data_IF_734776122751
#
_entry.id   IF_734776122751
#
_cell.length_a   1.000
_cell.length_b   1.000
_cell.length_c   1.000
_cell.angle_alpha   90.00
_cell.angle_beta   90.00
_cell.angle_gamma   90.00
#
_symmetry.space_group_name_H-M   'P 1'
#
loop_
_entity.id
_entity.type
_entity.pdbx_description
1 polymer ?
#
# COMPACT_ATOMS: atom_id res chain seq x y z
N UNK A 1 -1.84 -6.08 -2.72
CA UNK A 1 -2.05 -6.13 -3.97
C UNK A 1 -3.10 -6.54 -4.75
N UNK A 2 -4.37 -7.29 -4.09
CA UNK A 2 -5.62 -7.45 -4.74
C UNK A 2 -6.71 -6.10 -4.87
N UNK A 3 -6.61 -5.08 -4.36
CA UNK A 3 -7.44 -3.83 -4.75
C UNK A 3 -6.41 -3.33 -6.17
N UNK A 4 -5.47 -3.91 -6.72
CA UNK A 4 -4.63 -3.53 -7.89
C UNK A 4 -5.81 -3.70 -9.21
N UNK A 5 -6.92 -4.75 -8.92
CA UNK A 5 -7.44 -5.11 -9.84
C UNK A 5 -8.77 -4.65 -10.50
N UNK A 6 -8.82 -3.97 -8.76
CA UNK A 6 -9.91 -2.91 -8.95
C UNK A 6 -9.63 -1.93 -9.84
N UNK A 7 -8.74 -0.87 -10.03
CA UNK A 7 -8.23 -0.10 -10.68
C UNK A 7 -7.99 -0.02 -11.96
N UNK A 8 -6.96 -1.70 -12.01
CA UNK A 8 -7.53 -1.97 -13.70
C UNK A 8 -8.90 -2.03 -14.45
N UNK A 9 -9.70 -2.60 -13.46
CA UNK A 9 -11.16 -2.93 -13.67
C UNK A 9 -11.65 -0.90 -13.87
N UNK A 10 -11.68 -0.17 -13.23
CA UNK A 10 -12.27 0.70 -13.33
C UNK A 10 -11.79 2.17 -14.62
N UNK A 11 -10.22 1.37 -15.09
CA UNK A 11 -9.33 2.23 -16.22
C UNK A 11 -10.28 1.70 -17.78
N UNK A 12 -10.85 0.84 -17.52
CA UNK A 12 -11.54 0.16 -18.91
C UNK A 12 -13.35 0.41 -18.47
N UNK A 13 -13.39 0.28 -17.04
CA UNK A 13 -15.40 0.46 -17.33
C UNK A 13 -15.66 1.77 -17.38
N UNK A 14 -14.76 2.99 -16.97
CA UNK A 14 -14.85 4.11 -16.64
C UNK A 14 -16.54 4.74 -15.83
N UNK A 15 -16.85 3.97 -14.87
CA UNK A 15 -18.32 4.52 -14.43
C UNK A 15 -18.66 6.00 -14.01
N UNK A 16 -19.67 6.55 -14.37
CA UNK A 16 -19.92 7.55 -14.29
C UNK A 16 -20.84 8.41 -13.03
N UNK A 17 -20.78 7.71 -12.53
CA UNK A 17 -21.87 7.86 -11.51
C UNK A 17 -21.09 8.31 -10.56
N UNK A 18 -21.80 9.47 -10.23
CA UNK A 18 -21.18 10.84 -8.76
C UNK A 18 -22.52 10.79 -8.07
N UNK A 19 -22.41 10.58 -6.51
CA UNK A 19 -22.89 10.99 -5.43
C UNK A 19 -22.48 12.03 -5.06
N UNK A 20 -23.09 13.02 -4.86
CA UNK A 20 -23.13 14.20 -3.70
C UNK A 20 -22.77 14.08 -2.46
N UNK A 21 -22.07 14.05 -1.55
CA UNK A 21 -22.02 14.04 -0.02
C UNK A 21 -21.93 15.49 0.58
N UNK A 22 -23.02 15.67 1.01
CA UNK A 22 -23.29 17.12 1.95
C UNK A 22 -22.75 16.85 3.65
N UNK A 23 -21.91 17.28 3.83
CA UNK A 23 -21.26 16.79 5.33
C UNK A 23 -20.84 17.87 5.84
N UNK A 24 -22.07 18.98 6.91
CA UNK A 24 -21.68 19.37 7.92
C UNK A 24 -20.62 19.06 9.28
N UNK A 25 -19.69 19.73 9.35
CA UNK A 25 -19.14 19.51 10.81
C UNK A 25 -17.92 20.63 10.94
N UNK A 26 -18.52 21.26 12.19
CA UNK A 26 -18.01 22.49 13.04
C UNK A 26 -18.41 23.58 12.31
N UNK A 27 -19.77 23.64 11.67
CA UNK A 27 -20.04 25.06 10.71
C UNK A 27 -18.67 25.04 9.33
N UNK A 28 -18.35 24.23 8.97
CA UNK A 28 -17.67 23.96 8.08
C UNK A 28 -18.53 23.41 6.75
N UNK A 29 -19.20 23.78 5.86
CA UNK A 29 -19.13 22.77 4.49
C UNK A 29 -18.57 22.20 3.62
N UNK A 30 -18.86 20.93 3.60
CA UNK A 30 -18.03 20.26 2.72
C UNK A 30 -18.73 19.21 1.96
N UNK A 31 -18.53 19.54 0.48
CA UNK A 31 -19.78 19.24 -0.85
C UNK A 31 -18.63 18.77 -1.64
N UNK A 32 -18.42 16.70 -1.64
CA UNK A 32 -17.95 16.41 -2.58
C UNK A 32 -18.79 15.18 -3.31
N UNK A 33 -18.50 15.57 -4.63
CA UNK A 33 -18.84 14.84 -5.91
C UNK A 33 -17.89 13.39 -5.46
N UNK A 34 -18.50 12.65 -5.50
CA UNK A 34 -17.61 10.65 -4.81
C UNK A 34 -18.51 9.81 -6.22
N UNK A 35 -17.29 9.55 -6.98
CA UNK A 35 -17.59 8.55 -7.78
C UNK A 35 -17.96 6.89 -6.16
N UNK A 36 -19.10 6.44 -6.18
CA UNK A 36 -18.62 4.76 -5.34
C UNK A 36 -18.36 4.25 -5.31
N UNK A 37 -18.06 3.83 -6.96
CA UNK A 37 -17.33 2.63 -6.84
C UNK A 37 -15.22 2.93 -7.23
N UNK A 38 -15.01 4.34 -7.62
CA UNK A 38 -13.70 4.64 -7.33
C UNK A 38 -13.97 4.49 -5.40
N UNK A 39 -14.70 5.23 -4.86
CA UNK A 39 -14.08 5.12 -3.23
C UNK A 39 -14.31 4.38 -2.74
N UNK A 40 -15.41 2.94 -3.26
CA UNK A 40 -14.94 2.02 -2.44
C UNK A 40 -13.51 1.23 -2.99
N UNK A 41 -13.14 1.07 -4.07
CA UNK A 41 -11.96 0.18 -4.52
C UNK A 41 -10.63 1.23 -3.46
N UNK A 42 -10.90 2.65 -3.54
CA UNK A 42 -9.62 3.25 -2.94
C UNK A 42 -9.80 2.94 -1.68
N UNK A 43 -10.51 2.85 -0.87
CA UNK A 43 -10.90 2.01 0.67
C UNK A 43 -10.30 0.75 0.91
N UNK A 44 -10.56 -0.15 0.04
CA UNK A 44 -10.14 -1.46 0.18
C UNK A 44 -8.77 -1.75 -0.01
N UNK A 45 -8.53 -0.51 -0.75
CA UNK A 45 -6.60 -0.50 -1.31
C UNK A 45 -5.96 0.16 -0.50
N UNK A 46 -6.54 1.41 0.53
CA UNK A 46 -5.96 1.88 1.58
C UNK A 46 -5.86 1.03 2.80
N UNK A 47 -7.31 -0.04 2.85
CA UNK A 47 -7.48 -0.62 4.18
C UNK A 47 -6.12 -1.81 4.28
N UNK A 48 -5.77 -2.54 3.11
CA UNK A 48 -5.00 -3.49 2.66
C UNK A 48 -3.44 -2.86 2.37
N UNK A 49 -3.46 -1.74 2.30
CA UNK A 49 -2.08 -1.14 2.10
C UNK A 49 -1.80 -0.87 3.77
N UNK A 50 -2.31 -0.27 4.68
CA UNK A 50 -2.31 -0.02 6.27
C UNK A 50 -2.34 -1.10 6.85
N UNK A 51 -2.79 -2.27 6.78
CA UNK A 51 -2.57 -3.62 7.02
C UNK A 51 -0.90 -3.73 6.57
N UNK A 52 -0.42 -4.31 5.05
CA UNK A 52 1.04 -4.95 4.79
C UNK A 52 1.76 -3.97 5.24
N UNK A 53 1.21 -2.58 5.38
CA UNK A 53 2.78 -1.44 6.14
C UNK A 53 2.99 -1.74 7.80
N UNK A 54 1.61 -1.98 8.11
CA UNK A 54 1.75 -2.60 9.61
C UNK A 54 2.92 -3.89 10.20
N UNK A 55 2.45 -4.60 8.78
CA UNK A 55 2.97 -6.22 9.39
C UNK A 55 4.65 -6.27 8.68
N UNK A 56 4.71 -4.98 7.90
CA UNK A 56 5.94 -4.69 7.46
C UNK A 56 6.97 -4.32 8.24
N UNK A 57 6.67 -3.37 9.10
CA UNK A 57 7.07 -2.38 10.09
C UNK A 57 7.33 -3.75 11.41
N UNK A 58 6.37 -4.15 11.97
CA UNK A 58 6.92 -5.46 12.63
C UNK A 58 7.80 -5.95 12.19
N UNK A 59 8.07 -6.36 10.98
CA UNK A 59 8.86 -7.59 10.56
C UNK A 59 10.31 -6.95 10.67
N UNK A 60 10.62 -5.50 10.17
CA UNK A 60 11.70 -4.70 10.51
C UNK A 60 12.44 -4.60 12.01
N UNK A 61 11.68 -4.36 12.86
CA UNK A 61 11.68 -4.43 13.94
C UNK A 61 11.97 -5.71 14.40
N UNK A 62 11.45 -7.01 14.15
CA UNK A 62 12.08 -8.03 14.35
C UNK A 62 13.56 -8.77 13.85
N UNK A 63 14.01 -8.25 12.50
CA UNK A 63 15.08 -8.24 11.78
C UNK A 63 15.89 -7.30 12.55
N UNK A 64 15.45 -6.40 13.12
CA UNK A 64 16.30 -5.20 13.81
C UNK A 64 17.52 -6.07 14.89
N UNK A 65 18.02 -6.97 15.42
CA UNK A 65 18.65 -7.63 16.83
C UNK A 65 19.89 -7.18 16.75
N UNK A 66 20.15 -7.30 17.96
CA UNK A 66 21.63 -7.22 18.57
C UNK A 66 21.87 -5.53 19.33
N UNK A 67 23.09 -5.42 19.72
CA UNK A 67 23.37 -4.26 20.55
C UNK A 67 22.79 -2.86 19.67
N UNK A 68 22.83 -2.89 18.35
CA UNK A 68 22.70 -1.46 17.64
C UNK A 68 21.45 -1.84 16.79
N UNK A 69 20.35 -2.33 17.35
CA UNK A 69 19.05 -2.22 16.78
C UNK A 69 18.14 -1.16 16.26
N UNK A 70 18.62 -0.16 16.77
CA UNK A 70 18.31 1.27 16.62
C UNK A 70 18.82 1.61 15.45
N UNK A 71 19.62 1.22 14.97
CA UNK A 71 20.86 1.58 14.01
C UNK A 71 20.24 0.74 12.47
N UNK A 72 20.22 -0.67 12.87
CA UNK A 72 19.39 -1.45 11.91
C UNK A 72 18.61 -0.69 11.17
N UNK A 73 17.15 -0.48 12.84
CA UNK A 73 15.73 -0.22 12.19
C UNK A 73 16.11 0.89 11.27
N UNK A 74 16.67 2.23 11.55
CA UNK A 74 17.09 3.03 11.07
C UNK A 74 17.29 3.44 9.61
N UNK A 75 18.50 2.50 8.99
CA UNK A 75 18.80 2.04 8.14
C UNK A 75 17.89 1.45 6.88
N UNK A 76 17.10 0.29 7.76
CA UNK A 76 15.65 -0.07 6.78
C UNK A 76 14.64 0.27 6.41
N UNK A 77 14.80 1.34 7.45
CA UNK A 77 13.51 2.07 7.24
C UNK A 77 13.83 2.85 6.52
N UNK A 78 14.90 3.31 5.88
CA UNK A 78 15.72 4.52 5.30
C UNK A 78 15.47 4.03 3.76
N UNK A 79 15.92 2.67 3.65
CA UNK A 79 16.00 1.47 2.28
C UNK A 79 14.33 1.88 1.80
N UNK A 80 13.15 1.64 2.44
CA UNK A 80 11.95 1.69 2.79
C UNK A 80 11.55 3.20 1.79
N UNK A 81 11.85 4.06 2.89
CA UNK A 81 11.80 4.95 1.84
C UNK A 81 11.91 5.20 0.75
N UNK A 82 13.66 5.01 0.37
CA UNK A 82 13.86 5.09 -0.87
C UNK A 82 12.80 4.32 -1.89
N UNK A 83 12.76 3.05 -1.54
CA UNK A 83 11.70 1.76 -2.38
C UNK A 83 10.57 2.37 -2.90
N UNK A 84 10.04 3.36 -1.85
CA UNK A 84 8.48 4.12 -2.38
C UNK A 84 8.58 4.87 -2.77
N UNK A 85 10.08 6.24 -3.21
CA UNK A 85 9.73 7.62 -3.20
C UNK A 85 10.60 7.26 -4.70
N UNK A 86 11.23 6.25 -5.20
CA UNK A 86 11.87 5.95 -6.74
C UNK A 86 10.97 5.46 -7.32
N UNK A 87 10.23 4.43 -6.80
CA UNK A 87 8.88 4.28 -8.49
C UNK A 87 7.56 5.29 -8.35
N UNK A 88 7.52 6.43 -7.19
CA UNK A 88 6.79 6.86 -7.06
C UNK A 88 6.98 8.27 -7.94
N UNK A 89 8.17 8.38 -8.10
CA UNK A 89 8.69 9.49 -9.37
C UNK A 89 8.70 8.83 -10.28
N UNK A 90 8.88 7.77 -10.92
CA UNK A 90 8.91 7.28 -12.20
C UNK A 90 7.88 6.98 -12.85
N UNK A 91 6.65 7.35 -11.74
CA UNK A 91 5.02 6.58 -12.02
C UNK A 91 4.58 7.62 -12.70
N UNK A 92 4.56 8.50 -13.09
CA UNK A 92 4.27 9.80 -13.81
C UNK A 92 4.74 9.99 -15.15
N UNK A 93 6.16 9.85 -15.32
CA UNK A 93 6.45 9.21 -16.92
C UNK A 93 5.80 8.06 -17.16
N UNK A 94 5.76 6.50 -16.74
CA UNK A 94 5.13 5.71 -17.42
C UNK A 94 4.28 5.75 -17.13
N UNK A 95 2.86 6.25 -16.77
CA UNK A 95 1.63 6.50 -16.98
C UNK A 95 1.29 7.20 -18.24
N UNK A 96 2.18 8.67 -17.93
CA UNK A 96 2.61 9.13 -19.87
C UNK A 96 2.43 8.47 -20.38
N UNK A 97 3.70 7.48 -20.58
CA UNK A 97 4.07 6.59 -22.05
C UNK A 97 3.03 5.28 -22.35
N UNK A 98 2.66 4.82 -21.31
CA UNK A 98 1.44 3.51 -21.28
C UNK A 98 0.17 3.93 -21.49
N UNK A 99 -0.34 5.10 -21.03
CA UNK A 99 -1.50 5.69 -20.97
C UNK A 99 -2.06 4.77 -19.73
N UNK A 100 -3.61 5.28 -18.92
CA UNK A 100 -3.81 4.66 -17.66
C UNK A 100 -4.12 3.53 -17.78
N UNK A 101 -4.89 2.66 -18.46
CA UNK A 101 -5.15 1.18 -18.42
C UNK A 101 -4.05 0.54 -18.53
N UNK A 102 -2.61 0.31 -19.33
CA UNK A 102 -1.90 -0.16 -19.51
C UNK A 102 -1.41 -0.28 -18.24
N UNK A 103 -0.53 1.17 -17.80
CA UNK A 103 -0.13 1.79 -16.44
C UNK A 103 -0.41 0.71 -15.14
N UNK A 104 -1.75 0.43 -14.75
CA UNK A 104 -2.35 -0.74 -14.04
C UNK A 104 -2.08 -1.87 -14.28
N UNK A 105 -1.77 -2.24 -15.60
CA UNK A 105 -1.34 -3.74 -15.70
C UNK A 105 -0.21 -3.51 -15.02
N UNK A 106 0.70 -2.72 -15.98
CA UNK A 106 2.10 -2.77 -15.54
C UNK A 106 2.43 -2.84 -14.12
N UNK A 107 1.51 -1.89 -13.26
CA UNK A 107 2.13 -1.68 -11.77
C UNK A 107 1.36 -3.28 -11.38
N UNK A 108 0.36 -3.95 -11.64
CA UNK A 108 -0.03 -5.38 -10.74
C UNK A 108 1.04 -6.11 -11.47
N UNK A 109 2.06 -6.38 -12.94
CA UNK A 109 2.87 -7.16 -13.02
C UNK A 109 3.75 -6.90 -12.37
N UNK A 110 4.28 -5.53 -11.85
CA UNK A 110 5.46 -4.77 -11.08
C UNK A 110 5.06 -5.41 -9.78
N UNK A 111 3.84 -6.02 -8.81
CA UNK A 111 4.17 -6.48 -7.59
C UNK A 111 4.16 -7.85 -7.28
N UNK A 112 4.30 -8.38 -8.64
CA UNK A 112 4.81 -9.73 -8.70
C UNK A 112 6.16 -10.53 -8.24
N UNK A 113 7.53 -9.61 -8.20
CA UNK A 113 8.42 -10.01 -7.73
C UNK A 113 8.33 -9.77 -6.21
N UNK A 114 7.61 -8.63 -5.77
CA UNK A 114 7.38 -8.35 -3.94
C UNK A 114 6.94 -9.64 -3.51
N UNK A 115 5.71 -10.49 -4.07
CA UNK A 115 5.29 -11.36 -3.74
C UNK A 115 6.15 -12.75 -3.78
N UNK A 116 6.54 -12.76 -4.41
CA UNK A 116 7.39 -14.12 -4.42
C UNK A 116 8.60 -13.70 -3.62
N UNK A 117 9.00 -12.53 -3.38
CA UNK A 117 10.37 -12.41 -2.28
C UNK A 117 9.50 -12.93 -0.96
N UNK A 118 8.19 -12.25 -1.12
CA UNK A 118 7.46 -12.58 0.49
C UNK A 118 7.90 -13.89 0.54
N UNK A 119 7.60 -14.64 0.03
CA UNK A 119 7.65 -16.29 0.30
C UNK A 119 9.29 -16.41 1.04
N UNK A 120 9.87 -15.96 0.90
CA UNK A 120 11.29 -16.02 1.44
C UNK A 120 11.19 -15.51 2.50
N UNK A 121 10.73 -14.83 3.53
CA UNK A 121 10.56 -14.46 4.44
C UNK A 121 10.84 -15.25 5.44
N UNK A 122 11.35 -15.55 6.72
CA UNK A 122 11.66 -16.27 7.50
C UNK A 122 11.18 -15.75 8.40
N UNK A 123 10.03 -16.77 9.47
CA UNK A 123 9.13 -15.94 10.07
C UNK A 123 9.16 -17.47 11.37
N UNK A 124 10.53 -16.84 12.90
CA UNK A 124 10.38 -17.68 13.74
C UNK A 124 9.20 -18.30 14.20
N UNK A 125 8.59 -19.58 14.79
CA UNK A 125 6.92 -20.11 14.97
C UNK A 125 6.89 -19.67 16.50
N UNK A 126 7.83 -18.90 16.78
CA UNK A 126 7.09 -17.86 18.20
C UNK A 126 7.18 -16.58 18.51
N UNK A 127 7.42 -15.96 17.03
CA UNK A 127 7.62 -14.74 16.96
C UNK A 127 5.98 -14.43 17.45
N UNK A 128 5.99 -13.08 18.06
CA UNK A 128 4.55 -12.34 18.83
C UNK A 128 3.87 -13.64 20.03
N UNK A 129 4.57 -14.79 20.35
CA UNK A 129 4.16 -15.40 21.53
C UNK A 129 5.06 -14.86 22.61
N UNK A 130 4.02 -14.05 23.79
CA UNK A 130 4.54 -13.82 25.02
C UNK A 130 5.29 -15.12 25.61
N UNK A 131 6.43 -14.90 25.75
CA UNK A 131 7.50 -15.82 26.80
C UNK A 131 6.69 -15.77 28.20
N UNK A 132 5.93 -17.15 28.10
CA UNK A 132 5.46 -17.72 29.42
C UNK A 132 6.75 -17.28 30.59
N UNK A 133 6.41 -16.49 31.68
CA UNK A 133 7.35 -16.99 32.46
C UNK A 133 7.32 -17.92 33.07
N UNK A 134 8.21 -18.69 33.04
CA UNK A 134 8.73 -20.60 33.98
C UNK A 134 10.00 -19.72 35.17
#
# INVERSE_FOLDING_TARGET
HLPIIGFVYLSHYHPSEIVNIHFEFLKIIFDYNLNPHITAVVVIEQFGYGFGFAAFLMYLIYVAEGESKTSHYSIATGFMALGMMLPGMASGYIQEYLGYGNFFIWVFLATIPGIILSRFLIFPYDFGKKETEK
#
